data_IF_880356815980
#
_entry.id   IF_880356815980
#
_cell.length_a   1.000
_cell.length_b   1.000
_cell.length_c   1.000
_cell.angle_alpha   90.00
_cell.angle_beta   90.00
_cell.angle_gamma   90.00
#
_symmetry.space_group_name_H-M   'P 1'
#
loop_
_entity.id
_entity.type
_entity.pdbx_description
1 polymer ?
#
# COMPACT_ATOMS: atom_id res chain seq x y z
N UNK A 1 -30.40 -0.83 44.02
CA UNK A 1 -29.90 -0.62 42.91
C UNK A 1 -31.30 -1.07 41.92
N UNK A 2 -31.71 0.32 41.25
CA UNK A 2 -33.08 0.66 40.51
C UNK A 2 -33.17 -0.17 39.20
N UNK A 3 -34.32 -1.55 39.68
CA UNK A 3 -34.35 -2.20 37.74
C UNK A 3 -34.06 -1.51 36.78
N UNK A 4 -34.11 -0.34 36.31
CA UNK A 4 -34.06 0.65 35.04
C UNK A 4 -32.51 0.53 34.88
N UNK A 5 -31.85 0.42 35.74
CA UNK A 5 -30.13 0.74 35.82
C UNK A 5 -29.98 -0.45 35.63
N UNK A 6 -30.27 -1.52 35.92
CA UNK A 6 -29.70 -2.97 35.35
C UNK A 6 -30.18 -3.22 34.06
N UNK A 7 -31.54 -2.54 33.92
CA UNK A 7 -31.77 -2.78 32.41
C UNK A 7 -30.73 -2.10 30.98
N UNK A 8 -30.43 -0.75 31.41
CA UNK A 8 -29.77 -0.10 30.67
C UNK A 8 -28.16 -0.62 30.43
N UNK A 9 -27.37 -0.93 31.90
CA UNK A 9 -26.72 -1.85 31.64
C UNK A 9 -26.56 -3.16 30.60
N UNK A 10 -27.82 -3.68 30.34
CA UNK A 10 -28.09 -5.08 29.58
C UNK A 10 -28.00 -4.71 28.05
N UNK A 11 -28.14 -3.48 28.40
CA UNK A 11 -28.47 -2.67 27.06
C UNK A 11 -27.23 -2.57 26.39
N UNK A 12 -26.69 -1.63 26.86
CA UNK A 12 -24.99 -1.02 26.95
C UNK A 12 -24.55 -2.49 26.26
N UNK A 13 -24.27 -3.37 27.28
CA UNK A 13 -23.43 -5.01 27.12
C UNK A 13 -23.82 -5.25 25.55
N UNK A 14 -24.91 -5.06 25.18
CA UNK A 14 -25.81 -5.62 23.93
C UNK A 14 -25.59 -4.98 22.88
N UNK A 15 -24.91 -3.61 22.84
CA UNK A 15 -24.64 -2.55 21.90
C UNK A 15 -23.26 -3.01 21.62
N UNK A 16 -22.52 -2.75 22.92
CA UNK A 16 -21.04 -3.05 23.09
C UNK A 16 -20.75 -4.21 21.93
N UNK A 17 -21.68 -5.35 22.28
CA UNK A 17 -21.08 -6.68 21.67
C UNK A 17 -21.50 -6.70 20.43
N UNK A 18 -22.54 -5.99 19.92
CA UNK A 18 -22.82 -5.64 18.49
C UNK A 18 -21.55 -4.74 17.34
N UNK A 19 -21.44 -3.68 18.30
CA UNK A 19 -20.11 -3.10 17.61
C UNK A 19 -18.88 -3.59 17.59
N UNK A 20 -18.41 -4.57 18.78
CA UNK A 20 -17.30 -5.36 18.81
C UNK A 20 -17.87 -6.20 17.66
N UNK A 21 -18.88 -6.97 16.90
CA UNK A 21 -18.85 -7.99 16.09
C UNK A 21 -18.91 -7.02 14.62
N UNK A 22 -19.66 -6.20 14.78
CA UNK A 22 -19.03 -5.14 13.30
C UNK A 22 -17.88 -4.62 13.76
N UNK A 23 -16.82 -4.42 14.09
CA UNK A 23 -15.41 -4.04 14.39
C UNK A 23 -14.29 -5.03 13.54
N UNK A 24 -14.73 -6.96 14.61
CA UNK A 24 -14.04 -7.54 14.07
C UNK A 24 -14.27 -8.01 12.43
N UNK A 25 -15.47 -7.91 12.15
CA UNK A 25 -15.45 -8.51 10.19
C UNK A 25 -15.02 -7.25 9.50
N UNK A 26 -14.85 -6.06 10.40
CA UNK A 26 -14.12 -5.27 9.60
C UNK A 26 -13.06 -5.40 9.25
N UNK A 27 -12.00 -5.54 10.24
CA UNK A 27 -10.67 -5.67 10.06
C UNK A 27 -9.96 -7.02 8.69
N UNK A 28 -10.85 -8.15 9.04
CA UNK A 28 -10.73 -9.21 7.96
C UNK A 28 -10.88 -8.63 6.36
N UNK A 29 -12.22 -7.89 6.41
CA UNK A 29 -12.43 -7.15 4.95
C UNK A 29 -10.83 -6.15 4.68
N UNK A 30 -10.75 -5.44 5.49
CA UNK A 30 -9.66 -4.30 5.71
C UNK A 30 -8.07 -4.78 5.24
N UNK A 31 -7.88 -6.19 5.93
CA UNK A 31 -6.81 -6.94 5.22
C UNK A 31 -6.99 -8.04 4.19
N UNK A 32 -7.77 -8.46 3.98
CA UNK A 32 -8.20 -8.80 2.18
C UNK A 32 -8.02 -8.15 1.52
N UNK A 33 -8.69 -6.54 1.88
CA UNK A 33 -8.36 -5.96 0.85
C UNK A 33 -7.12 -5.56 0.60
N UNK A 34 -6.21 -5.57 1.40
CA UNK A 34 -4.52 -4.93 1.09
C UNK A 34 -4.14 -5.83 0.28
N UNK A 35 -3.99 -7.48 0.87
CA UNK A 35 -3.67 -8.50 -0.03
C UNK A 35 -4.43 -8.45 -1.61
N UNK A 36 -5.20 -8.30 -1.90
CA UNK A 36 -5.68 -8.20 -3.12
C UNK A 36 -4.74 -7.12 -3.64
N UNK A 37 -4.92 -5.94 -3.03
CA UNK A 37 -4.30 -4.33 -3.66
C UNK A 37 -2.88 -5.11 -4.14
N UNK A 38 -2.12 -5.65 -3.04
CA UNK A 38 -0.72 -5.98 -3.59
C UNK A 38 -0.71 -6.94 -4.51
N UNK A 39 -1.68 -7.97 -4.97
CA UNK A 39 -1.28 -8.72 -5.74
C UNK A 39 -1.74 -8.26 -7.08
N UNK A 40 -2.82 -6.92 -7.34
CA UNK A 40 -3.24 -6.25 -8.50
C UNK A 40 -2.36 -5.69 -9.11
N UNK A 41 -1.16 -4.81 -7.85
CA UNK A 41 0.05 -4.26 -8.09
C UNK A 41 1.26 -5.30 -8.92
N UNK A 42 1.70 -6.15 -7.91
CA UNK A 42 2.26 -7.57 -8.66
C UNK A 42 2.11 -7.92 -10.07
N UNK A 43 0.78 -8.18 -9.81
CA UNK A 43 0.44 -8.38 -11.57
C UNK A 43 0.29 -7.09 -12.82
N UNK A 44 0.74 -6.24 -12.38
CA UNK A 44 0.45 -4.89 -13.13
C UNK A 44 -0.72 -4.69 -13.44
N UNK A 45 -1.79 -5.21 -13.28
CA UNK A 45 -2.92 -4.57 -13.35
C UNK A 45 -3.94 -3.92 -13.68
N UNK A 46 -4.80 -3.33 -14.42
CA UNK A 46 -5.08 -2.09 -13.72
C UNK A 46 -6.48 -2.25 -12.38
N UNK A 47 -6.19 -1.15 -11.53
CA UNK A 47 -7.36 -0.84 -10.36
C UNK A 47 -8.72 -1.07 -10.11
N UNK A 48 -9.30 -0.61 -11.28
CA UNK A 48 -10.43 -1.41 -11.53
C UNK A 48 -10.86 -2.85 -11.70
N UNK A 49 -9.81 -3.35 -11.89
CA UNK A 49 -9.92 -5.43 -11.88
C UNK A 49 -10.39 -5.69 -10.88
N UNK A 50 -10.47 -5.03 -9.40
CA UNK A 50 -10.71 -5.44 -8.15
C UNK A 50 -12.19 -5.51 -8.07
N UNK A 51 -12.83 -4.57 -8.26
CA UNK A 51 -14.44 -3.97 -8.83
C UNK A 51 -14.92 -5.05 -10.10
N UNK A 52 -14.08 -5.08 -11.44
CA UNK A 52 -14.52 -5.18 -12.11
C UNK A 52 -14.81 -6.73 -12.72
N UNK A 53 -13.74 -7.23 -12.24
CA UNK A 53 -13.72 -8.76 -12.43
C UNK A 53 -13.27 -10.02 -10.65
N UNK A 54 -12.08 -9.19 -9.92
CA UNK A 54 -11.89 -10.03 -8.80
C UNK A 54 -13.21 -10.41 -8.37
N UNK A 55 -13.70 -9.32 -7.75
CA UNK A 55 -15.16 -9.65 -6.45
C UNK A 55 -15.96 -10.02 -6.94
N UNK A 56 -16.91 -9.86 -8.18
CA UNK A 56 -17.53 -10.88 -9.22
C UNK A 56 -17.40 -11.89 -8.87
N UNK A 57 -16.35 -12.50 -9.29
CA UNK A 57 -15.75 -13.71 -9.58
C UNK A 57 -15.71 -14.45 -8.39
N UNK A 58 -14.78 -13.95 -7.45
CA UNK A 58 -15.16 -14.23 -6.12
C UNK A 58 -16.58 -14.73 -5.28
N UNK A 59 -16.73 -13.96 -5.42
CA UNK A 59 -18.39 -14.02 -4.80
C UNK A 59 -19.11 -15.37 -5.81
N UNK A 60 -19.18 -15.27 -7.16
CA UNK A 60 -20.11 -16.46 -7.52
C UNK A 60 -19.13 -17.89 -7.00
N UNK A 61 -17.94 -17.72 -7.20
CA UNK A 61 -17.63 -18.67 -6.37
C UNK A 61 -17.54 -19.46 -4.95
N UNK A 62 -17.87 -18.33 -4.16
CA UNK A 62 -18.23 -18.80 -3.06
C UNK A 62 -19.87 -19.16 -2.30
N UNK A 63 -20.23 -18.05 -3.23
CA UNK A 63 -21.89 -18.85 -4.13
C UNK A 63 -22.00 -19.79 -4.20
N UNK A 64 -21.91 -20.64 -4.97
CA UNK A 64 -21.75 -22.16 -5.39
C UNK A 64 -21.01 -22.99 -4.65
N UNK A 65 -20.21 -23.04 -3.87
CA UNK A 65 -19.42 -23.98 -2.99
C UNK A 65 -19.80 -23.51 -1.57
N UNK A 66 -20.27 -22.70 -1.11
CA UNK A 66 -20.65 -22.29 0.09
C UNK A 66 -22.01 -21.65 0.77
N UNK A 67 -22.34 -21.24 -0.52
CA UNK A 67 -24.06 -20.21 -0.55
C UNK A 67 -23.77 -19.14 -0.44
N UNK A 68 -24.75 -18.05 -0.95
CA UNK A 68 -25.14 -17.02 -1.28
C UNK A 68 -24.66 -16.19 0.14
N UNK A 69 -25.42 -16.65 1.75
CA UNK A 69 -24.63 -16.00 2.82
C UNK A 69 -23.16 -15.62 2.55
N UNK A 70 -22.52 -16.43 2.81
CA UNK A 70 -21.25 -16.46 2.38
C UNK A 70 -20.51 -15.55 1.45
N UNK A 71 -20.90 -15.41 0.27
CA UNK A 71 -20.92 -14.59 -0.96
C UNK A 71 -21.12 -13.25 -0.87
N UNK A 72 -22.48 -13.20 0.25
CA UNK A 72 -22.68 -11.32 0.60
C UNK A 72 -22.01 -10.54 1.57
N UNK A 73 -21.36 -11.61 2.44
CA UNK A 73 -19.71 -11.09 3.15
C UNK A 73 -18.85 -10.64 2.50
N UNK A 74 -18.06 -10.64 1.46
CA UNK A 74 -16.92 -10.28 0.54
C UNK A 74 -17.42 -9.01 -0.21
N UNK A 75 -18.82 -8.62 0.10
CA UNK A 75 -19.04 -7.05 -0.64
C UNK A 75 -18.24 -6.77 0.38
N UNK A 76 -18.27 -6.35 1.89
CA UNK A 76 -17.87 -5.98 2.89
C UNK A 76 -16.18 -5.31 2.49
N UNK A 77 -15.16 -6.37 1.28
CA UNK A 77 -14.09 -6.02 0.96
C UNK A 77 -14.09 -4.81 0.04
N UNK A 78 -13.27 -3.40 0.26
CA UNK A 78 -13.17 -2.67 -0.26
C UNK A 78 -12.62 -2.98 -1.67
N UNK A 79 -12.63 -2.99 -2.68
CA UNK A 79 -11.96 -2.82 -3.79
C UNK A 79 -12.04 -2.63 -5.11
N UNK A 80 -12.76 -0.84 -5.01
CA UNK A 80 -12.92 -0.28 -5.47
C UNK A 80 -11.72 0.38 -6.11
N UNK A 81 -11.66 0.63 -7.56
CA UNK A 81 -10.31 1.77 -8.17
C UNK A 81 -9.66 2.51 -7.15
N UNK A 82 -10.45 3.57 -6.46
CA UNK A 82 -9.59 4.41 -5.76
C UNK A 82 -9.35 3.74 -4.35
N UNK A 83 -9.93 3.28 -3.89
CA UNK A 83 -9.85 1.99 -2.53
C UNK A 83 -8.47 1.15 -3.25
N UNK A 84 -7.96 0.33 -4.32
CA UNK A 84 -6.93 -0.27 -4.56
C UNK A 84 -5.88 0.24 -4.53
N UNK A 85 -5.84 1.88 -5.49
CA UNK A 85 -4.89 2.95 -5.86
C UNK A 85 -4.25 3.18 -4.43
N UNK A 86 -5.06 3.56 -3.52
CA UNK A 86 -4.74 4.23 -1.89
C UNK A 86 -4.09 3.09 -1.12
N UNK A 87 -4.22 2.08 -1.33
CA UNK A 87 -3.61 0.72 -0.73
C UNK A 87 -2.27 0.67 -1.30
N UNK A 88 -2.53 0.72 -2.45
CA UNK A 88 -0.83 0.17 -3.57
C UNK A 88 -0.09 1.56 -2.52
N UNK A 89 -0.19 2.63 -3.05
CA UNK A 89 0.31 4.01 -2.28
C UNK A 89 0.49 3.77 -0.79
N UNK A 90 0.10 3.34 0.18
CA UNK A 90 0.09 3.54 1.40
C UNK A 90 1.13 2.45 1.64
N UNK A 91 1.26 1.18 1.06
CA UNK A 91 2.16 0.11 1.26
C UNK A 91 3.54 0.72 0.56
N UNK A 92 3.44 1.17 -0.71
CA UNK A 92 4.68 1.92 -0.79
C UNK A 92 5.22 2.71 0.10
N UNK A 93 4.41 3.46 0.10
CA UNK A 93 5.30 4.25 1.57
C UNK A 93 5.73 4.02 2.78
N UNK A 94 5.01 3.13 3.21
CA UNK A 94 5.29 2.67 4.22
C UNK A 94 6.69 1.20 3.82
N UNK A 95 7.01 0.60 2.51
CA UNK A 95 8.10 0.32 1.83
C UNK A 95 9.16 1.55 1.67
N UNK A 96 8.82 2.25 1.26
CA UNK A 96 9.89 3.41 1.23
C UNK A 96 10.35 4.03 2.14
N UNK A 97 9.51 4.24 3.38
CA UNK A 97 10.47 5.13 4.31
C UNK A 97 11.14 3.65 5.76
N UNK A 98 10.55 2.64 5.08
CA UNK A 98 11.48 1.07 5.74
C UNK A 98 12.99 0.97 4.78
N UNK A 99 13.07 1.57 3.30
CA UNK A 99 14.28 1.53 2.97
C UNK A 99 14.92 2.76 3.22
N UNK A 100 14.67 3.39 3.68
CA UNK A 100 15.01 4.63 3.85
C UNK A 100 15.57 4.33 5.88
N UNK A 101 15.19 3.95 6.30
CA UNK A 101 15.65 3.79 7.76
C UNK A 101 16.93 2.68 7.69
N UNK A 102 16.65 2.08 6.53
CA UNK A 102 17.83 0.95 6.54
C UNK A 102 18.95 1.39 5.97
N UNK A 103 18.80 2.37 4.79
CA UNK A 103 19.86 3.40 4.29
C UNK A 103 20.57 3.81 5.50
N UNK A 104 20.20 4.89 6.18
CA UNK A 104 20.50 5.61 7.19
C UNK A 104 21.39 4.85 8.34
N UNK A 105 20.94 3.51 8.48
CA UNK A 105 21.75 2.24 9.56
C UNK A 105 22.48 1.97 8.77
N UNK A 106 22.87 2.41 7.48
CA UNK A 106 24.01 1.32 7.21
C UNK A 106 24.96 2.03 6.87
N UNK A 107 26.17 1.52 7.30
CA UNK A 107 27.81 2.26 7.43
C UNK A 107 28.24 3.30 6.13
N UNK A 108 27.37 2.25 5.07
CA UNK A 108 28.07 2.69 3.60
C UNK A 108 26.70 2.06 2.63
N UNK A 109 26.66 3.24 1.27
CA UNK A 109 25.81 2.89 0.59
C UNK A 109 26.48 3.51 -0.50
N UNK A 110 25.93 3.02 -2.03
CA UNK A 110 26.27 3.59 -3.14
C UNK A 110 25.16 3.98 -3.83
N UNK A 111 25.19 4.98 -4.57
CA UNK A 111 23.63 5.14 -5.58
C UNK A 111 24.20 4.80 -7.06
N UNK A 112 23.31 4.39 -8.10
CA UNK A 112 23.11 4.30 -9.04
C UNK A 112 22.21 5.13 -9.50
N UNK A 113 22.67 6.08 -10.97
CA UNK A 113 21.67 6.87 -11.67
C UNK A 113 21.11 6.04 -12.99
N UNK A 114 20.15 6.50 -13.24
CA UNK A 114 19.64 5.66 -14.64
C UNK A 114 18.95 6.67 -15.32
N UNK A 115 19.01 7.03 -16.27
CA UNK A 115 18.21 8.47 -17.15
C UNK A 115 17.39 7.68 -18.27
N UNK A 116 16.09 7.31 -18.50
CA UNK A 116 15.22 7.03 -19.14
C UNK A 116 14.30 7.49 -19.83
N UNK A 117 13.55 7.79 -21.16
CA UNK A 117 13.01 8.11 -21.50
C UNK A 117 11.97 7.78 -21.40
N UNK A 118 10.79 8.24 -21.07
CA UNK A 118 9.34 7.85 -21.29
C UNK A 118 8.69 7.87 -22.83
N UNK A 119 7.64 7.50 -22.75
CA UNK A 119 6.54 6.72 -24.28
C UNK A 119 6.46 8.45 -24.24
N UNK A 120 5.95 9.14 -24.02
CA UNK A 120 5.80 10.85 -24.10
C UNK A 120 7.05 11.87 -24.11
N UNK A 121 8.28 10.93 -24.16
CA UNK A 121 9.17 11.93 -24.32
C UNK A 121 9.78 12.51 -23.01
N UNK A 122 9.32 12.11 -22.22
CA UNK A 122 9.98 12.71 -20.88
C UNK A 122 11.07 12.17 -20.52
N UNK A 123 12.17 12.68 -19.78
CA UNK A 123 13.34 11.91 -18.67
C UNK A 123 12.80 11.27 -17.55
N UNK A 124 12.56 10.36 -17.11
CA UNK A 124 12.39 10.10 -15.99
C UNK A 124 14.08 9.34 -15.31
N UNK A 125 14.50 10.11 -14.17
CA UNK A 125 15.33 9.64 -13.34
C UNK A 125 15.27 8.15 -12.27
N UNK A 126 15.52 7.27 -12.76
CA UNK A 126 15.74 6.47 -12.19
C UNK A 126 16.71 6.30 -10.67
N UNK A 127 16.74 6.01 -8.93
CA UNK A 127 17.60 6.11 -8.30
C UNK A 127 17.61 4.82 -7.99
N UNK A 128 18.83 4.10 -7.95
CA UNK A 128 19.13 2.91 -7.04
C UNK A 128 19.73 3.15 -6.16
N UNK A 129 19.92 2.25 -4.92
CA UNK A 129 20.60 2.33 -3.58
C UNK A 129 21.05 0.77 -3.95
N UNK A 130 22.38 0.52 -3.16
CA UNK A 130 22.64 -0.37 -2.46
C UNK A 130 23.63 -0.46 -1.44
N UNK A 131 23.19 -0.48 -0.55
CA UNK A 131 23.40 -0.38 0.95
C UNK A 131 24.16 -1.70 1.85
N UNK A 132 24.30 -1.74 2.90
CA UNK A 132 24.56 -3.27 4.06
C UNK A 132 23.43 -2.95 4.60
N UNK A 133 22.47 -4.10 4.92
CA UNK A 133 21.67 -4.08 5.85
C UNK A 133 22.20 -5.67 6.29
N UNK A 134 21.87 -5.93 7.68
CA UNK A 134 22.40 -6.83 8.80
C UNK A 134 23.79 -7.36 7.98
N UNK A 135 23.98 -8.31 7.21
CA UNK A 135 24.90 -9.73 6.59
C UNK A 135 25.17 -9.42 5.29
N UNK A 136 23.91 -8.65 5.10
CA UNK A 136 24.07 -8.68 2.85
C UNK A 136 23.88 -7.48 2.28
N UNK A 137 23.88 -7.51 1.31
CA UNK A 137 24.40 -6.21 0.23
C UNK A 137 22.71 -6.33 -0.34
N UNK A 138 22.54 -5.56 -0.14
CA UNK A 138 20.87 -5.15 -0.81
C UNK A 138 20.70 -3.99 -1.68
N UNK A 139 20.39 -3.94 -2.55
CA UNK A 139 19.77 -2.88 -3.75
C UNK A 139 18.32 -3.03 -4.19
N UNK A 140 17.50 -1.83 -3.75
CA UNK A 140 16.57 -1.30 -4.24
C UNK A 140 16.17 -0.02 -4.75
N UNK A 141 15.02 0.02 -5.66
CA UNK A 141 15.02 1.31 -6.01
C UNK A 141 14.25 2.34 -5.12
N UNK A 142 15.41 3.53 -4.78
CA UNK A 142 15.16 4.45 -3.97
C UNK A 142 14.25 5.24 -3.96
N UNK A 143 14.19 6.30 -5.89
CA UNK A 143 12.81 6.97 -6.39
C UNK A 143 12.91 6.75 -7.71
N UNK A 144 11.77 7.38 -8.44
CA UNK A 144 11.70 7.36 -9.87
C UNK A 144 11.08 8.42 -10.30
N UNK A 145 11.61 9.73 -10.86
CA UNK A 145 10.67 10.75 -10.52
C UNK A 145 11.20 11.99 -12.77
N UNK A 146 10.02 12.28 -13.38
CA UNK A 146 10.22 12.97 -13.62
C UNK A 146 11.29 13.87 -13.95
N UNK A 147 12.38 14.63 -14.77
CA UNK A 147 12.78 15.81 -14.77
C UNK A 147 11.85 16.80 -15.33
N UNK A 148 11.53 17.58 -14.59
CA UNK A 148 11.25 19.05 -14.87
C UNK A 148 12.11 19.91 -16.09
N UNK A 149 12.00 20.18 -17.63
CA UNK A 149 13.16 20.90 -17.88
C UNK A 149 14.02 19.92 -18.74
N UNK A 150 15.27 20.96 -18.46
CA UNK A 150 16.36 19.78 -19.09
C UNK A 150 16.95 18.74 -18.76
N UNK A 151 17.04 17.91 -19.00
CA UNK A 151 18.32 16.53 -18.71
C UNK A 151 19.79 17.35 -18.38
N UNK A 152 20.09 18.21 -17.58
CA UNK A 152 21.64 18.85 -17.56
C UNK A 152 21.73 17.80 -15.71
N UNK A 153 23.20 17.73 -15.68
CA UNK A 153 23.84 17.31 -14.17
C UNK A 153 23.37 18.25 -13.19
N UNK A 154 23.33 19.62 -13.39
CA UNK A 154 22.24 20.67 -12.18
C UNK A 154 20.97 19.78 -12.02
N UNK A 155 20.62 19.46 -12.90
CA UNK A 155 18.46 19.17 -12.98
C UNK A 155 18.73 17.79 -12.05
N UNK A 156 19.61 16.87 -12.26
CA UNK A 156 19.67 15.32 -11.47
C UNK A 156 20.22 15.83 -10.61
N UNK A 157 20.97 16.46 -10.15
CA UNK A 157 22.30 16.82 -8.93
C UNK A 157 20.90 17.58 -7.83
N UNK A 158 20.54 18.71 -8.26
CA UNK A 158 19.22 19.16 -7.41
C UNK A 158 17.91 18.32 -7.18
N UNK A 159 17.56 17.29 -7.84
CA UNK A 159 16.54 16.04 -7.66
C UNK A 159 17.36 15.01 -6.55
N UNK A 160 18.33 14.70 -6.83
CA UNK A 160 18.92 13.79 -6.01
C UNK A 160 19.53 14.89 -4.33
N UNK A 161 19.74 15.58 -4.49
CA UNK A 161 20.18 16.62 -3.25
C UNK A 161 18.92 16.56 -2.36
N UNK A 162 18.03 16.87 -3.42
CA UNK A 162 16.66 17.61 -2.54
C UNK A 162 16.01 16.16 -1.95
N UNK A 163 16.10 15.11 -2.52
CA UNK A 163 15.74 13.72 -1.90
C UNK A 163 16.53 13.09 -0.18
N UNK A 164 17.49 13.74 -0.64
CA UNK A 164 19.05 13.06 0.57
C UNK A 164 18.40 14.01 1.33
N UNK A 165 17.95 15.76 1.53
CA UNK A 165 17.68 16.67 2.14
C UNK A 165 16.32 16.02 2.67
N UNK A 166 15.58 16.38 2.33
CA UNK A 166 14.30 15.78 2.88
C UNK A 166 13.91 14.44 3.37
N UNK A 167 14.69 13.69 3.24
CA UNK A 167 14.97 12.54 3.98
C UNK A 167 16.14 12.05 4.90
N UNK A 168 16.63 13.32 5.58
CA UNK A 168 18.00 13.24 6.19
C UNK A 168 19.05 12.21 5.90
N UNK A 169 19.37 11.88 4.72
CA UNK A 169 20.29 10.46 4.47
C UNK A 169 21.25 11.30 3.94
N UNK A 170 22.41 10.83 4.76
CA UNK A 170 23.64 11.72 4.90
C UNK A 170 25.25 11.37 4.14
#
# INVERSE_FOLDING_TARGET
MNLTFKRLATKLKSQQVDFQKYTTVNQKALQASFEVSVLIAKTKKPHNIGETLILPAAMKMVSIMQGEKYANLLKTIPLSSDTVHRRINLLADDIKIQLIDRVKGSPYYAIQLDESTDVVNVAQLLIFIRYRYENDICEDLLFCQGLEGRTTGEAIFKSVNTFFELHDIK
#
